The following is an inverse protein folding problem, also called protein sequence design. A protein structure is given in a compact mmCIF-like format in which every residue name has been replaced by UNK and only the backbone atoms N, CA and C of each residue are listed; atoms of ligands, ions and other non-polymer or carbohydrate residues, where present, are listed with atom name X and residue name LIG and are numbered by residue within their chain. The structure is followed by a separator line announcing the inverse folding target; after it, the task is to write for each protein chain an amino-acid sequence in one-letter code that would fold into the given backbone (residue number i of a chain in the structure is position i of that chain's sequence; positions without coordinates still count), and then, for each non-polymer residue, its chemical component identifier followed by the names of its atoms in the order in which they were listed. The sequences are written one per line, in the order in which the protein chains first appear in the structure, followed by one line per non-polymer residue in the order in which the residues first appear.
data_IF_691226504263
#
_entry.id   IF_691226504263
#
_cell.length_a   1.000
_cell.length_b   1.000
_cell.length_c   1.000
_cell.angle_alpha   90.00
_cell.angle_beta   90.00
_cell.angle_gamma   90.00
#
_symmetry.space_group_name_H-M   'P 1'
#
loop_
_entity.id
_entity.type
_entity.pdbx_description
1 polymer ?
#
# COMPACT_ATOMS: atom_id res chain seq x y z
N UNK A 1 -17.83 -0.77 -39.35
CA UNK A 1 -16.66 -0.29 -38.15
C UNK A 1 -15.99 1.00 -38.38
N UNK A 2 -15.08 2.13 -38.63
CA UNK A 2 -14.04 2.79 -38.50
C UNK A 2 -13.50 1.98 -37.55
N UNK A 3 -12.38 1.46 -38.15
CA UNK A 3 -11.36 0.15 -37.07
C UNK A 3 -11.12 0.82 -36.27
N UNK A 4 -10.36 2.23 -36.15
CA UNK A 4 -10.59 2.72 -34.58
C UNK A 4 -11.23 2.79 -33.36
N UNK A 5 -12.19 2.72 -33.36
CA UNK A 5 -13.37 2.74 -32.37
C UNK A 5 -13.84 1.40 -31.70
N UNK A 6 -13.01 0.39 -32.39
CA UNK A 6 -13.04 -1.33 -31.45
C UNK A 6 -12.26 -0.86 -30.81
N UNK A 7 -10.71 -0.96 -31.37
CA UNK A 7 -9.19 -0.67 -30.56
C UNK A 7 -9.80 0.11 -29.08
N UNK A 8 -10.43 1.41 -29.38
CA UNK A 8 -10.68 2.01 -28.04
C UNK A 8 -11.14 1.07 -26.91
N UNK A 9 -12.21 0.15 -27.16
CA UNK A 9 -13.30 -0.35 -26.27
C UNK A 9 -12.36 -1.91 -26.06
N UNK A 10 -11.71 -2.31 -26.54
CA UNK A 10 -10.66 -3.15 -26.22
C UNK A 10 -9.64 -2.52 -25.38
N UNK A 11 -9.22 -1.49 -25.76
CA UNK A 11 -7.60 -0.71 -24.85
C UNK A 11 -8.75 -0.29 -23.56
N UNK A 12 -9.65 0.06 -23.75
CA UNK A 12 -9.93 0.13 -22.31
C UNK A 12 -10.19 -1.28 -21.25
N UNK A 13 -10.98 -2.42 -21.61
CA UNK A 13 -11.07 -3.20 -21.22
C UNK A 13 -9.68 -4.23 -20.51
N UNK A 14 -8.79 -3.94 -21.86
CA UNK A 14 -7.02 -4.23 -21.02
C UNK A 14 -6.76 -3.37 -20.42
N UNK A 15 -6.81 -2.46 -20.54
CA UNK A 15 -6.60 -1.14 -19.40
C UNK A 15 -7.56 -1.46 -18.14
N UNK A 16 -8.46 -1.23 -18.06
CA UNK A 16 -9.19 -2.20 -16.90
C UNK A 16 -8.98 -3.50 -16.44
N UNK A 17 -8.64 -4.18 -16.70
CA UNK A 17 -8.29 -5.56 -16.23
C UNK A 17 -6.36 -5.22 -15.66
N UNK A 18 -5.58 -4.57 -16.55
CA UNK A 18 -4.02 -4.15 -16.00
C UNK A 18 -4.40 -3.33 -14.70
N UNK A 19 -5.50 -2.37 -14.31
CA UNK A 19 -5.11 -1.50 -13.00
C UNK A 19 -5.80 -2.58 -12.21
N UNK A 20 -7.01 -3.54 -12.66
CA UNK A 20 -7.06 -4.73 -11.24
C UNK A 20 -5.90 -5.30 -11.04
N UNK A 21 -5.48 -5.52 -11.42
CA UNK A 21 -4.07 -6.21 -10.98
C UNK A 21 -3.13 -5.54 -10.31
N UNK A 22 -2.78 -3.95 -10.76
CA UNK A 22 -1.78 -3.51 -10.18
C UNK A 22 -2.40 -2.72 -9.19
N UNK A 23 -3.53 -1.99 -9.61
CA UNK A 23 -4.20 -1.03 -8.43
C UNK A 23 -5.68 -0.80 -8.01
N UNK A 24 -6.22 -1.81 -7.44
CA UNK A 24 -7.40 -1.99 -6.73
C UNK A 24 -8.25 -0.95 -6.43
N UNK A 25 -7.62 0.10 -5.88
CA UNK A 25 -8.26 1.53 -5.46
C UNK A 25 -8.48 2.16 -6.85
N UNK A 26 -7.57 2.46 -7.65
CA UNK A 26 -7.77 3.33 -8.84
C UNK A 26 -9.16 2.42 -9.24
N UNK A 27 -8.77 0.70 -9.84
CA UNK A 27 -9.86 0.37 -10.47
C UNK A 27 -11.17 0.68 -10.15
N UNK A 28 -11.56 0.84 -8.91
CA UNK A 28 -12.94 0.78 -8.26
C UNK A 28 -13.24 2.30 -8.89
N UNK A 29 -12.21 3.29 -8.70
CA UNK A 29 -12.70 4.64 -9.19
C UNK A 29 -13.28 4.71 -10.63
N UNK A 30 -12.10 4.19 -11.34
CA UNK A 30 -12.34 4.12 -12.51
C UNK A 30 -13.82 2.74 -13.19
N UNK A 31 -13.97 2.15 -12.72
CA UNK A 31 -15.32 1.39 -12.93
C UNK A 31 -16.72 1.83 -12.56
N UNK A 32 -16.79 2.85 -11.15
CA UNK A 32 -17.67 3.74 -11.11
C UNK A 32 -17.90 4.98 -12.05
N UNK A 33 -16.58 5.43 -12.63
CA UNK A 33 -16.94 6.78 -13.58
C UNK A 33 -16.97 6.09 -14.36
N UNK A 34 -16.46 4.87 -15.37
CA UNK A 34 -17.24 4.32 -16.41
C UNK A 34 -18.68 4.08 -16.66
N UNK A 35 -18.98 3.70 -15.34
CA UNK A 35 -20.63 3.11 -15.48
C UNK A 35 -21.61 4.70 -15.25
N UNK A 36 -21.10 6.06 -14.73
CA UNK A 36 -21.59 7.02 -14.71
C UNK A 36 -21.89 7.15 -16.17
N UNK A 37 -20.55 7.55 -17.08
CA UNK A 37 -20.65 7.87 -18.20
C UNK A 37 -21.72 7.21 -18.96
N UNK A 38 -21.12 6.14 -18.87
CA UNK A 38 -22.57 4.68 -19.66
C UNK A 38 -23.72 5.31 -18.88
N UNK A 39 -24.15 5.59 -18.31
CA UNK A 39 -25.49 6.11 -17.25
C UNK A 39 -26.07 6.94 -17.90
N UNK A 40 -25.29 8.42 -17.59
CA UNK A 40 -24.98 9.16 -18.57
C UNK A 40 -25.77 9.68 -19.79
N UNK A 41 -25.18 8.97 -20.87
CA UNK A 41 -25.18 8.62 -22.15
C UNK A 41 -26.71 7.83 -22.76
N UNK A 42 -27.12 7.46 -21.53
CA UNK A 42 -28.42 6.42 -21.39
C UNK A 42 -29.39 7.49 -21.73
N UNK A 43 -29.78 8.54 -22.67
CA UNK A 43 -30.87 9.61 -22.85
C UNK A 43 -32.18 8.68 -22.68
N UNK A 44 -33.35 9.32 -22.20
CA UNK A 44 -34.80 8.54 -22.33
C UNK A 44 -35.09 8.79 -23.74
N UNK A 45 -34.09 9.39 -24.92
CA UNK A 45 -34.53 9.26 -26.09
C UNK A 45 -35.34 7.41 -27.27
N UNK A 46 -36.07 7.08 -27.44
CA UNK A 46 -35.78 5.55 -27.85
C UNK A 46 -34.79 5.28 -28.34
N UNK A 47 -34.43 4.05 -27.77
CA UNK A 47 -32.70 3.70 -27.95
C UNK A 47 -32.71 3.13 -29.29
N UNK A 48 -32.41 4.36 -29.93
CA UNK A 48 -31.10 3.93 -31.19
C UNK A 48 -29.86 3.92 -30.66
N UNK A 49 -29.87 2.62 -29.60
CA UNK A 49 -28.88 1.58 -29.46
C UNK A 49 -28.28 1.16 -30.52
N UNK A 50 -27.35 2.06 -31.61
CA UNK A 50 -27.11 0.87 -33.36
C UNK A 50 -26.63 -0.60 -32.34
N UNK A 51 -26.25 -1.35 -33.15
CA UNK A 51 -25.35 -2.51 -32.97
C UNK A 51 -24.55 -2.30 -32.49
N UNK A 52 -24.10 -1.37 -33.02
CA UNK A 52 -22.15 -0.71 -33.25
C UNK A 52 -22.13 -0.34 -31.56
N UNK A 53 -22.85 0.35 -30.82
CA UNK A 53 -22.62 0.55 -29.06
C UNK A 53 -22.88 -0.58 -28.29
N UNK A 54 -23.96 -1.72 -28.67
CA UNK A 54 -23.82 -2.77 -28.25
C UNK A 54 -22.26 -3.73 -28.56
N UNK A 55 -22.04 -4.35 -29.62
CA UNK A 55 -20.71 -4.08 -29.68
C UNK A 55 -19.51 -3.72 -29.44
N UNK A 56 -19.43 -2.43 -29.24
CA UNK A 56 -18.16 -1.91 -28.37
C UNK A 56 -18.35 -2.52 -27.10
N UNK A 57 -19.56 -2.48 -26.02
CA UNK A 57 -19.60 -3.06 -24.85
C UNK A 57 -19.37 -4.42 -24.52
N UNK A 58 -20.06 -5.21 -25.35
CA UNK A 58 -19.20 -6.68 -25.87
C UNK A 58 -17.60 -6.69 -26.04
N UNK A 59 -17.11 -5.91 -26.83
CA UNK A 59 -15.52 -6.21 -26.77
C UNK A 59 -15.06 -5.78 -25.81
N UNK A 60 -15.53 -4.89 -24.71
CA UNK A 60 -15.13 -4.11 -23.81
C UNK A 60 -15.09 -5.46 -22.86
N UNK A 61 -16.68 -5.69 -22.60
CA UNK A 61 -16.39 -6.97 -21.60
C UNK A 61 -15.49 -7.91 -22.24
N UNK A 62 -15.51 -8.83 -23.41
CA UNK A 62 -14.68 -9.84 -23.22
C UNK A 62 -13.56 -9.65 -23.11
N UNK A 63 -12.44 -8.41 -23.66
CA UNK A 63 -10.81 -8.11 -23.67
C UNK A 63 -10.70 -7.87 -22.33
N UNK A 64 -11.39 -7.05 -21.13
CA UNK A 64 -11.50 -7.27 -19.73
C UNK A 64 -11.49 -8.81 -19.11
N UNK A 65 -12.38 -9.57 -20.10
CA UNK A 65 -12.60 -11.08 -19.04
C UNK A 65 -11.61 -11.68 -19.63
N UNK A 66 -10.92 -11.49 -20.55
CA UNK A 66 -9.69 -12.19 -20.77
C UNK A 66 -8.73 -11.73 -19.93
N UNK A 67 -8.66 -10.24 -19.76
CA UNK A 67 -7.54 -9.85 -19.19
C UNK A 67 -7.26 -10.30 -17.58
N UNK A 68 -8.68 -10.32 -17.11
CA UNK A 68 -8.96 -10.56 -15.61
C UNK A 68 -8.20 -12.42 -15.13
N UNK A 69 -8.33 -13.23 -16.87
CA UNK A 69 -8.19 -14.58 -16.46
C UNK A 69 -6.79 -15.00 -15.39
N UNK A 70 -5.81 -14.40 -15.61
CA UNK A 70 -4.60 -14.67 -14.79
C UNK A 70 -5.00 -14.41 -13.45
N UNK A 71 -5.25 -13.09 -13.34
CA UNK A 71 -5.55 -12.88 -11.78
C UNK A 71 -6.50 -13.82 -11.35
N UNK A 72 -8.17 -14.02 -11.90
CA UNK A 72 -8.63 -15.26 -11.14
C UNK A 72 -8.02 -16.22 -11.01
N UNK A 73 -7.39 -17.01 -11.70
CA UNK A 73 -6.30 -18.27 -11.73
C UNK A 73 -5.36 -17.93 -10.42
N UNK A 74 -4.86 -16.93 -10.26
CA UNK A 74 -4.07 -16.91 -9.53
C UNK A 74 -5.03 -16.83 -8.09
N UNK A 75 -6.06 -16.20 -8.28
CA UNK A 75 -6.51 -15.86 -6.73
C UNK A 75 -7.60 -17.15 -6.78
N UNK A 76 -7.88 -18.60 -7.31
CA UNK A 76 -8.08 -19.60 -6.99
C UNK A 76 -7.45 -20.38 -6.36
N UNK A 77 -5.71 -20.57 -6.90
CA UNK A 77 -4.64 -21.32 -6.38
C UNK A 77 -3.82 -20.21 -5.44
N UNK A 78 -4.07 -19.26 -4.80
CA UNK A 78 -3.29 -18.57 -3.10
C UNK A 78 -3.88 -18.55 -2.42
N UNK A 79 -2.98 -18.84 -1.41
CA UNK A 79 -3.09 -19.12 -0.29
C UNK A 79 -3.98 -18.64 0.70
N UNK A 80 -5.34 -19.40 1.17
CA UNK A 80 -6.57 -18.08 1.93
C UNK A 80 -6.30 -17.26 2.57
N UNK A 81 -5.06 -17.02 3.54
CA UNK A 81 -4.56 -16.08 4.39
C UNK A 81 -3.67 -14.82 4.27
N UNK A 82 -3.44 -14.82 2.53
CA UNK A 82 -2.93 -13.81 1.52
C UNK A 82 -3.71 -12.67 1.95
N UNK A 83 -4.81 -12.38 1.53
CA UNK A 83 -5.93 -11.67 1.33
C UNK A 83 -6.17 -11.07 2.96
N UNK A 84 -5.27 -12.01 3.85
CA UNK A 84 -6.28 -11.36 5.59
C UNK A 84 -4.72 -10.84 6.20
N UNK A 85 -3.89 -11.35 5.48
CA UNK A 85 -2.43 -10.52 5.42
C UNK A 85 -2.45 -8.87 4.64
N UNK A 86 -2.56 -8.94 4.00
CA UNK A 86 -2.96 -7.90 2.90
C UNK A 86 -4.31 -6.76 3.78
N UNK A 87 -4.72 -7.11 4.78
CA UNK A 87 -5.10 -6.15 6.04
C UNK A 87 -7.09 -6.39 5.01
N UNK A 88 -7.17 -7.11 4.29
CA UNK A 88 -8.63 -7.58 3.74
C UNK A 88 -9.94 -7.78 5.40
N UNK A 89 -10.20 -7.12 5.42
CA UNK A 89 -11.50 -7.04 6.51
C UNK A 89 -12.91 -6.67 6.40
N UNK A 90 -14.12 -7.65 7.05
CA UNK A 90 -15.12 -7.39 6.22
C UNK A 90 -15.64 -6.02 7.12
N UNK A 91 -17.22 -5.49 6.53
CA UNK A 91 -17.48 -4.52 6.56
C UNK A 91 -18.93 -4.47 6.61
N UNK A 92 -19.83 -3.85 7.72
CA UNK A 92 -21.33 -3.58 7.46
C UNK A 92 -21.96 -2.96 6.47
N UNK A 93 -22.56 -3.75 5.26
CA UNK A 93 -22.99 -2.88 4.50
C UNK A 93 -23.46 -1.89 4.37
N UNK A 94 -24.60 -1.96 5.99
CA UNK A 94 -25.63 -0.66 6.22
C UNK A 94 -24.79 0.63 6.89
N UNK A 95 -23.34 0.24 6.96
CA UNK A 95 -22.81 0.91 7.23
C UNK A 95 -21.88 1.40 6.82
N UNK A 96 -21.55 2.01 5.45
CA UNK A 96 -20.56 1.87 4.81
C UNK A 96 -19.53 2.75 5.28
N UNK A 97 -17.76 2.58 5.07
CA UNK A 97 -17.00 3.30 5.37
C UNK A 97 -16.98 4.70 4.27
N UNK A 98 -16.97 5.84 4.79
CA UNK A 98 -16.91 7.59 4.04
C UNK A 98 -15.77 7.82 4.41
N UNK A 99 -14.98 8.72 3.55
CA UNK A 99 -14.01 9.90 3.88
C UNK A 99 -14.29 10.48 4.73
N UNK A 100 -13.27 10.48 5.73
CA UNK A 100 -13.23 11.44 7.16
C UNK A 100 -13.41 12.77 7.14
N UNK A 101 -14.36 13.70 7.61
CA UNK A 101 -14.40 15.02 7.80
C UNK A 101 -15.42 15.91 6.81
N UNK A 102 -15.73 16.92 6.97
CA UNK A 102 -16.38 17.30 5.80
C UNK A 102 -15.63 18.17 4.09
N UNK A 103 -13.96 18.36 4.86
CA UNK A 103 -12.69 18.85 4.07
C UNK A 103 -13.32 18.13 2.09
N UNK A 104 -13.17 16.51 2.30
CA UNK A 104 -13.41 16.01 0.65
C UNK A 104 -14.31 16.50 0.06
N UNK A 105 -15.59 16.39 0.71
CA UNK A 105 -17.26 17.25 0.35
C UNK A 105 -17.08 17.94 0.06
N UNK A 106 -16.91 19.23 0.90
CA UNK A 106 -16.37 20.86 0.59
C UNK A 106 -15.22 20.64 -0.82
N UNK A 107 -14.02 20.24 -1.05
CA UNK A 107 -13.42 20.41 -2.34
C UNK A 107 -14.50 19.54 -3.75
N UNK A 108 -15.13 18.36 -3.31
CA UNK A 108 -15.99 18.36 -4.39
C UNK A 108 -16.86 19.34 -5.02
N UNK A 109 -17.43 19.79 -3.76
CA UNK A 109 -18.68 20.79 -4.02
C UNK A 109 -17.97 22.01 -4.66
N UNK A 110 -16.68 22.80 -4.47
CA UNK A 110 -16.03 23.77 -4.92
C UNK A 110 -15.99 23.41 -6.40
N UNK A 111 -14.99 22.10 -6.60
CA UNK A 111 -14.81 21.80 -8.03
C UNK A 111 -15.88 21.76 -9.20
N UNK A 112 -17.38 21.02 -8.64
CA UNK A 112 -18.40 20.91 -9.33
C UNK A 112 -19.11 22.46 -9.68
N UNK A 113 -19.14 23.09 -8.43
CA UNK A 113 -19.29 24.84 -9.12
C UNK A 113 -18.32 25.48 -9.89
N UNK A 114 -17.12 24.77 -10.06
CA UNK A 114 -16.35 25.56 -11.22
C UNK A 114 -16.45 24.79 -12.61
N UNK A 115 -16.62 23.63 -12.21
CA UNK A 115 -16.98 22.80 -13.68
C UNK A 115 -18.51 23.37 -13.83
N UNK A 116 -19.94 23.53 -13.26
CA UNK A 116 -20.67 23.94 -14.01
C UNK A 116 -20.80 25.61 -14.37
N UNK A 117 -19.96 26.15 -14.11
CA UNK A 117 -19.29 27.85 -14.40
C UNK A 117 -18.64 27.70 -15.59
N UNK A 118 -17.57 26.73 -15.99
CA UNK A 118 -17.27 26.71 -17.36
C UNK A 118 -18.21 26.15 -18.44
N UNK A 119 -19.35 24.84 -18.25
CA UNK A 119 -20.19 24.22 -18.83
C UNK A 119 -20.93 25.96 -19.03
N UNK A 120 -21.78 26.52 -18.02
CA UNK A 120 -22.50 27.46 -18.50
C UNK A 120 -21.86 28.72 -19.76
N UNK A 121 -20.42 28.65 -19.33
CA UNK A 121 -19.64 29.55 -20.29
C UNK A 121 -19.22 29.09 -21.38
N UNK A 122 -19.73 27.83 -22.04
CA UNK A 122 -19.89 26.69 -22.97
C UNK A 122 -18.63 26.25 -23.45
N UNK A 123 -17.31 26.55 -22.32
CA UNK A 123 -16.21 26.46 -22.37
C UNK A 123 -15.65 25.09 -21.94
N UNK A 124 -14.50 24.06 -22.64
CA UNK A 124 -14.14 22.94 -22.20
C UNK A 124 -15.04 21.95 -21.20
N UNK A 125 -16.72 22.11 -21.75
CA UNK A 125 -17.98 20.88 -21.71
C UNK A 125 -17.37 20.17 -21.29
N UNK A 126 -16.66 19.28 -22.10
CA UNK A 126 -16.11 17.69 -21.94
C UNK A 126 -14.95 17.54 -20.83
N UNK A 127 -14.06 18.08 -20.77
CA UNK A 127 -13.29 18.44 -19.72
C UNK A 127 -14.24 18.25 -18.31
N UNK A 128 -14.61 19.42 -18.64
CA UNK A 128 -15.64 20.14 -17.20
C UNK A 128 -16.49 18.66 -16.46
N UNK A 129 -17.28 18.09 -17.55
CA UNK A 129 -17.82 17.06 -16.83
C UNK A 129 -16.91 15.43 -16.92
N UNK A 130 -16.04 15.62 -17.97
CA UNK A 130 -14.88 14.24 -17.71
C UNK A 130 -14.51 14.64 -15.70
N UNK A 131 -14.00 15.30 -15.72
CA UNK A 131 -13.19 15.71 -14.41
C UNK A 131 -14.15 15.72 -13.16
N UNK A 132 -15.39 16.20 -13.46
CA UNK A 132 -16.75 16.03 -12.78
C UNK A 132 -16.67 14.46 -12.20
N UNK A 133 -16.98 14.15 -13.38
CA UNK A 133 -17.73 12.46 -12.81
C UNK A 133 -16.57 11.44 -12.01
N UNK A 134 -15.11 11.98 -12.51
CA UNK A 134 -13.56 11.60 -11.88
C UNK A 134 -13.73 11.72 -10.77
N UNK A 135 -14.39 13.23 -10.17
CA UNK A 135 -14.05 13.33 -8.77
C UNK A 135 -15.44 12.82 -8.02
N UNK A 136 -16.24 12.81 -8.47
CA UNK A 136 -17.56 12.34 -7.82
C UNK A 136 -17.47 10.60 -7.67
N UNK A 137 -16.62 9.80 -8.78
CA UNK A 137 -16.36 8.69 -8.47
C UNK A 137 -15.26 8.36 -7.83
N UNK A 138 -14.30 8.78 -7.47
CA UNK A 138 -12.85 8.68 -6.25
C UNK A 138 -13.60 9.62 -5.15
N UNK A 139 -14.65 10.67 -4.89
CA UNK A 139 -15.21 10.71 -3.41
C UNK A 139 -16.03 9.64 -3.04
N UNK A 140 -16.89 8.59 -4.09
CA UNK A 140 -17.81 7.23 -3.64
C UNK A 140 -17.39 6.02 -3.56
N UNK A 141 -16.08 6.04 -4.34
CA UNK A 141 -15.48 4.86 -4.39
C UNK A 141 -15.22 3.93 -3.06
N UNK A 142 -14.91 4.29 -1.69
CA UNK A 142 -15.05 3.75 -0.87
C UNK A 142 -16.23 3.40 0.07
N UNK A 143 -17.39 4.31 -0.11
CA UNK A 143 -18.68 3.63 0.37
C UNK A 143 -19.05 2.85 -0.40
N UNK A 144 -19.21 3.13 -2.21
CA UNK A 144 -19.67 2.12 -2.88
C UNK A 144 -18.68 0.69 -3.33
N UNK A 145 -17.75 0.51 -2.76
CA UNK A 145 -16.48 -0.43 -2.53
C UNK A 145 -17.77 -1.26 -1.56
N UNK A 146 -17.68 -0.63 -0.46
CA UNK A 146 -18.00 -1.34 1.32
C UNK A 146 -19.46 -1.74 0.85
N UNK A 147 -20.51 -1.06 -0.05
CA UNK A 147 -21.86 -1.61 0.23
C UNK A 147 -21.72 -2.94 -0.87
N UNK A 148 -21.30 -2.79 -1.87
CA UNK A 148 -21.04 -3.54 -3.26
C UNK A 148 -20.60 -5.29 -2.61
N UNK A 149 -19.38 -4.74 -2.17
CA UNK A 149 -18.23 -5.95 -0.96
C UNK A 149 -18.68 -6.46 0.21
N UNK A 150 -18.91 -5.43 0.64
CA UNK A 150 -19.13 -5.92 2.14
C UNK A 150 -18.03 -6.34 3.22
N UNK A 151 -16.86 -5.85 2.41
CA UNK A 151 -15.51 -6.32 2.48
C UNK A 151 -14.67 -4.79 2.18
N UNK A 152 -13.41 -4.27 2.93
CA UNK A 152 -12.85 -3.64 2.10
C UNK A 152 -11.18 -3.80 2.69
N UNK A 153 -10.18 -3.31 2.31
CA UNK A 153 -8.42 -3.50 2.23
C UNK A 153 -7.60 -1.86 2.21
N UNK A 154 -6.81 -1.65 2.76
CA UNK A 154 -6.41 -0.90 3.16
C UNK A 154 -7.01 0.61 3.01
N UNK A 155 -8.38 1.04 3.18
CA UNK A 155 -9.04 2.11 3.23
C UNK A 155 -8.57 3.68 3.42
N UNK A 156 -7.40 3.70 3.53
CA UNK A 156 -6.36 5.26 3.34
C UNK A 156 -6.24 5.04 1.67
N UNK A 157 -5.66 4.17 1.15
CA UNK A 157 -5.29 4.25 -0.45
C UNK A 157 -6.59 5.28 -1.17
N UNK A 158 -7.68 4.88 -0.38
CA UNK A 158 -9.35 5.46 -1.40
C UNK A 158 -8.79 7.10 -1.09
N UNK A 159 -8.14 7.68 0.17
CA UNK A 159 -7.95 8.73 0.25
C UNK A 159 -6.99 9.86 -0.45
N UNK A 160 -5.82 8.67 -0.67
CA UNK A 160 -4.94 9.34 -1.48
C UNK A 160 -5.50 9.40 -3.31
N UNK A 161 -5.95 8.36 -3.63
CA UNK A 161 -6.82 8.31 -4.67
C UNK A 161 -7.46 9.31 -5.37
N UNK A 162 -8.12 9.34 -4.34
CA UNK A 162 -9.10 10.63 -4.15
C UNK A 162 -8.30 12.43 -3.93
N UNK A 163 -7.36 12.15 -3.22
CA UNK A 163 -6.74 13.82 -3.28
C UNK A 163 -5.81 13.55 -5.00
N UNK A 164 -5.25 12.90 -5.17
CA UNK A 164 -4.95 12.82 -6.79
C UNK A 164 -5.31 13.13 -7.62
N UNK A 165 -7.01 12.62 -7.58
CA UNK A 165 -7.73 12.63 -8.66
C UNK A 165 -8.62 14.44 -8.45
N UNK A 166 -8.69 14.85 -7.10
CA UNK A 166 -9.16 16.00 -7.14
C UNK A 166 -8.45 17.45 -7.35
N UNK A 167 -7.03 16.95 -7.10
CA UNK A 167 -5.84 17.83 -6.93
C UNK A 167 -5.74 17.74 -8.73
N UNK A 168 -5.61 17.14 -9.32
CA UNK A 168 -5.58 16.94 -10.85
C UNK A 168 -6.82 17.75 -11.82
N UNK A 169 -8.03 17.54 -11.24
CA UNK A 169 -8.96 17.78 -12.09
C UNK A 169 -8.97 19.32 -11.24
N UNK A 170 -9.18 19.98 -10.19
CA UNK A 170 -8.56 21.16 -9.96
C UNK A 170 -7.92 22.24 -11.04
N UNK A 171 -6.76 21.54 -11.02
CA UNK A 171 -5.49 21.95 -11.85
C UNK A 171 -6.13 22.20 -13.62
N UNK A 172 -6.81 21.08 -13.79
CA UNK A 172 -7.01 21.39 -15.27
C UNK A 172 -8.30 22.73 -15.65
N UNK A 173 -9.23 21.97 -14.53
CA UNK A 173 -10.01 23.11 -14.40
C UNK A 173 -10.18 24.61 -14.22
N UNK A 174 -9.04 25.04 -13.37
CA UNK A 174 -8.59 26.10 -13.14
C UNK A 174 -7.50 26.49 -14.00
N UNK A 175 -7.18 25.52 -15.23
CA UNK A 175 -6.32 26.01 -16.28
C UNK A 175 -6.88 26.34 -17.44
N UNK A 176 -8.12 26.04 -17.72
CA UNK A 176 -9.39 25.80 -18.40
C UNK A 176 -10.05 27.39 -18.12
N UNK A 177 -10.70 27.70 -17.21
CA UNK A 177 -10.89 28.85 -16.39
C UNK A 177 -10.50 29.63 -16.25
N UNK A 178 -8.74 30.27 -16.53
CA UNK A 178 -7.69 31.27 -16.31
C UNK A 178 -7.74 31.58 -17.88
N UNK A 179 -7.79 30.16 -18.89
CA UNK A 179 -7.94 30.51 -20.56
C UNK A 179 -9.38 31.42 -20.58
N UNK A 180 -9.87 31.07 -19.77
CA UNK A 180 -11.32 31.95 -20.62
C UNK A 180 -11.34 33.83 -19.55
N UNK A 181 -10.65 33.72 -18.64
CA UNK A 181 -10.32 34.99 -18.35
C UNK A 181 -9.44 35.99 -18.93
N UNK A 182 -8.51 34.78 -19.53
CA UNK A 182 -7.63 35.77 -20.49
C UNK A 182 -8.09 36.10 -21.89
N UNK A 183 -8.84 35.32 -22.17
CA UNK A 183 -9.36 35.70 -23.57
C UNK A 183 -10.76 36.66 -23.02
N UNK A 184 -11.33 36.76 -22.37
CA UNK A 184 -12.16 38.22 -21.96
C UNK A 184 -11.52 39.44 -21.84
N UNK A 185 -10.61 38.97 -21.31
CA UNK A 185 -9.45 40.40 -21.20
C UNK A 185 -8.75 41.39 -21.86
N UNK A 186 -8.07 40.94 -22.84
CA UNK A 186 -7.52 41.46 -24.13
C UNK A 186 -6.48 41.67 -23.47
N UNK A 187 -5.95 41.38 -22.28
CA UNK A 187 -4.39 42.00 -21.64
C UNK A 187 -3.46 40.74 -21.51
N UNK A 188 -2.06 40.57 -21.34
CA UNK A 188 -0.94 39.79 -21.23
C UNK A 188 -0.84 39.27 -20.07
N UNK A 189 -1.83 38.71 -19.01
CA UNK A 189 -1.76 38.43 -18.07
C UNK A 189 -1.45 37.02 -17.82
N UNK A 190 -1.71 36.25 -19.18
CA UNK A 190 -0.91 35.11 -19.71
C UNK A 190 0.41 34.45 -18.99
N UNK A 191 1.40 35.50 -18.56
CA UNK A 191 2.80 35.07 -18.20
C UNK A 191 2.38 35.39 -17.17
N UNK A 192 1.56 35.57 -16.01
CA UNK A 192 1.27 35.30 -14.64
C UNK A 192 0.89 34.18 -13.56
N UNK A 193 -0.16 34.00 -14.94
CA UNK A 193 -1.12 32.96 -14.21
C UNK A 193 -0.87 31.25 -14.57
N UNK A 194 -0.43 31.05 -15.35
CA UNK A 194 0.56 29.93 -15.92
C UNK A 194 1.74 29.32 -14.62
N UNK A 195 2.56 30.56 -14.45
CA UNK A 195 3.48 30.13 -13.24
C UNK A 195 2.90 30.33 -12.05
N UNK A 196 1.69 31.00 -11.96
CA UNK A 196 0.78 30.49 -10.12
C UNK A 196 0.63 29.45 -10.29
N UNK A 197 0.06 28.52 -11.46
CA UNK A 197 -0.57 27.53 -11.28
C UNK A 197 0.60 26.40 -11.46
N UNK A 198 1.30 26.57 -12.06
CA UNK A 198 3.19 25.84 -12.03
C UNK A 198 3.51 25.52 -10.63
N UNK A 199 3.38 27.21 -9.75
CA UNK A 199 4.11 27.24 -8.51
C UNK A 199 3.39 26.14 -7.68
N UNK A 200 2.00 26.85 -7.95
CA UNK A 200 1.10 25.92 -6.81
C UNK A 200 1.16 24.28 -6.52
N UNK A 201 1.25 24.05 -8.03
CA UNK A 201 1.82 22.48 -8.52
C UNK A 201 3.00 21.90 -8.11
N UNK A 202 3.93 22.62 -8.11
CA UNK A 202 5.45 22.67 -7.71
C UNK A 202 5.43 22.66 -6.26
N UNK A 203 4.59 23.76 -5.48
CA UNK A 203 5.30 23.84 -4.40
C UNK A 203 4.59 22.65 -3.31
N UNK A 204 3.06 22.08 -4.08
CA UNK A 204 2.49 20.81 -3.54
C UNK A 204 3.81 19.61 -3.58
N UNK A 205 4.17 19.55 -5.02
CA UNK A 205 4.93 17.85 -5.07
C UNK A 205 6.13 18.96 -4.64
N UNK A 206 6.97 19.65 -3.83
CA UNK A 206 7.95 20.11 -3.74
C UNK A 206 8.09 19.89 -1.88
N UNK A 207 6.63 19.74 -1.59
CA UNK A 207 6.14 19.43 -0.05
C UNK A 207 6.58 17.95 0.46
N UNK A 208 5.59 17.10 -0.53
CA UNK A 208 5.80 15.80 -0.74
C UNK A 208 7.58 15.24 -0.94
N UNK A 209 8.16 15.97 -2.25
CA UNK A 209 9.39 15.76 -1.85
C UNK A 209 10.05 16.14 -1.15
N UNK A 210 10.07 17.25 -0.31
CA UNK A 210 10.94 17.56 1.22
C UNK A 210 10.49 16.98 1.87
N UNK A 211 9.80 16.30 2.38
CA UNK A 211 9.53 15.31 3.06
C UNK A 211 10.36 13.99 2.93
N UNK A 212 10.68 13.48 1.38
CA UNK A 212 11.15 12.85 1.51
C UNK A 212 12.93 13.46 0.84
N UNK A 213 13.44 14.10 0.49
CA UNK A 213 14.78 14.66 1.38
C UNK A 213 15.07 15.15 2.46
N UNK A 214 14.33 15.48 3.35
CA UNK A 214 14.88 15.55 4.99
C UNK A 214 15.37 14.48 6.11
N UNK A 215 15.22 13.17 4.85
CA UNK A 215 15.83 11.93 6.16
C UNK A 215 17.66 11.71 5.43
N UNK A 216 18.21 12.65 5.30
CA UNK A 216 19.95 12.71 5.14
C UNK A 216 20.59 11.72 5.91
N UNK A 217 19.80 11.06 6.85
CA UNK A 217 20.80 10.43 7.91
C UNK A 217 20.34 8.42 8.34
N UNK A 218 18.69 8.57 7.45
CA UNK A 218 18.38 7.32 7.77
C UNK A 218 17.51 6.92 6.55
N UNK A 219 17.39 5.50 5.82
CA UNK A 219 16.14 5.50 4.56
C UNK A 219 15.12 5.24 5.33
N UNK A 220 14.78 4.97 6.72
CA UNK A 220 13.33 5.17 7.27
C UNK A 220 13.26 5.54 8.74
N UNK A 221 12.54 7.00 8.48
CA UNK A 221 11.95 7.64 9.57
C UNK A 221 10.77 7.38 9.58
N UNK A 222 9.91 6.08 9.31
CA UNK A 222 8.79 6.41 9.91
C UNK A 222 8.44 5.16 10.77
N UNK A 223 9.26 4.69 11.07
CA UNK A 223 9.40 3.64 12.27
C UNK A 223 10.27 4.42 13.31
N UNK A 224 9.86 4.81 15.02
CA UNK A 224 10.33 4.99 15.83
C UNK A 224 11.40 4.75 15.92
N UNK A 225 11.69 3.09 16.10
CA UNK A 225 12.77 2.71 16.36
C UNK A 225 14.10 2.75 15.39
N UNK A 226 13.57 3.28 14.67
CA UNK A 226 15.03 3.63 13.31
C UNK A 226 15.91 4.72 13.80
N UNK A 227 14.91 6.03 14.23
CA UNK A 227 15.17 7.15 14.88
C UNK A 227 16.55 7.03 15.84
N UNK A 228 16.51 5.64 16.38
CA UNK A 228 17.57 5.71 17.62
C UNK A 228 18.77 5.21 16.85
N UNK A 229 18.95 4.77 15.93
CA UNK A 229 20.21 4.49 15.26
C UNK A 229 21.00 5.05 14.39
N UNK A 230 21.90 6.04 14.90
CA UNK A 230 22.75 7.27 14.46
C UNK A 230 23.75 6.26 13.56
N UNK A 231 23.94 7.68 12.30
CA UNK A 231 24.74 6.84 10.72
C UNK A 231 24.39 5.76 10.25
N UNK A 232 23.08 5.15 10.61
CA UNK A 232 21.88 3.67 9.37
C UNK A 232 22.90 4.29 8.47
N UNK A 233 23.07 5.00 7.58
CA UNK A 233 23.48 4.88 5.95
C UNK A 233 24.72 4.62 5.85
N UNK A 234 25.78 5.10 6.46
CA UNK A 234 27.12 4.92 6.63
C UNK A 234 27.42 3.77 7.04
N UNK A 235 26.70 3.11 8.14
CA UNK A 235 27.00 1.66 8.16
C UNK A 235 26.33 0.70 7.19
N UNK A 236 25.22 0.81 7.22
CA UNK A 236 24.84 -0.08 5.94
C UNK A 236 25.83 0.05 4.78
N UNK A 237 26.56 1.08 4.38
CA UNK A 237 26.83 1.19 3.01
C UNK A 237 28.69 0.36 3.24
N UNK A 238 28.81 0.45 4.63
CA UNK A 238 29.96 -0.55 5.50
C UNK A 238 29.77 -1.90 5.16
N UNK A 239 28.18 -2.13 4.99
CA UNK A 239 27.92 -3.98 5.56
C UNK A 239 27.40 -4.05 4.45
N UNK A 240 26.78 -3.16 2.98
CA UNK A 240 26.79 -3.55 1.64
C UNK A 240 28.00 -4.34 1.06
N UNK A 241 29.53 -3.04 0.96
CA UNK A 241 30.58 -3.85 1.11
C UNK A 241 30.93 -4.95 1.27
N UNK A 242 31.12 -5.19 2.69
CA UNK A 242 31.37 -6.50 3.14
C UNK A 242 30.65 -7.81 2.49
N UNK A 243 29.06 -7.27 2.44
CA UNK A 243 28.74 -8.70 1.50
C UNK A 243 29.09 -8.95 0.30
N UNK A 244 29.30 -7.91 -0.57
CA UNK A 244 29.85 -8.05 -1.83
C UNK A 244 31.32 -9.35 -1.73
N UNK A 245 31.53 -9.38 -0.60
CA UNK A 245 32.70 -10.34 -0.64
C UNK A 245 32.25 -11.73 -1.48
N UNK A 246 33.12 -12.29 -1.98
CA UNK A 246 32.50 -13.84 -2.63
C UNK A 246 31.87 -15.06 -1.50
N UNK A 247 32.97 -14.80 -0.36
CA UNK A 247 32.49 -15.45 0.88
C UNK A 247 30.76 -15.40 1.42
N UNK A 248 30.46 -14.25 1.35
CA UNK A 248 28.71 -14.20 1.19
C UNK A 248 27.88 -14.68 0.50
N UNK A 249 27.22 -15.74 0.16
CA UNK A 249 26.11 -16.23 -0.77
C UNK A 249 24.97 -17.48 -0.29
N UNK A 250 24.20 -17.39 -0.81
CA UNK A 250 23.22 -17.89 -0.30
C UNK A 250 21.82 -17.28 0.15
N UNK A 251 21.81 -18.11 1.40
CA UNK A 251 20.26 -17.58 2.34
C UNK A 251 20.35 -16.68 3.34
N UNK A 252 20.23 -15.75 3.57
CA UNK A 252 20.51 -14.54 4.66
C UNK A 252 18.96 -14.59 5.70
N UNK A 253 19.43 -14.74 6.85
CA UNK A 253 18.72 -13.96 7.95
C UNK A 253 18.60 -12.24 8.90
N UNK A 254 17.68 -11.84 8.68
CA UNK A 254 17.73 -10.75 9.11
C UNK A 254 16.20 -10.48 9.47
N UNK A 255 16.37 -9.54 10.92
CA UNK A 255 15.01 -8.69 10.95
C UNK A 255 15.01 -7.40 10.71
N UNK A 256 15.86 -6.68 9.94
CA UNK A 256 15.89 -5.78 9.11
C UNK A 256 15.66 -5.54 7.76
N UNK A 257 14.76 -5.13 7.31
CA UNK A 257 14.00 -4.69 6.26
C UNK A 257 15.22 -4.34 5.19
N UNK A 258 16.07 -3.29 5.37
CA UNK A 258 16.65 -2.95 4.53
C UNK A 258 18.12 -3.66 4.16
N UNK A 259 18.82 -4.65 4.94
CA UNK A 259 19.82 -5.46 4.81
C UNK A 259 18.57 -6.56 3.69
N UNK A 260 17.39 -7.19 4.19
CA UNK A 260 16.90 -7.81 3.29
C UNK A 260 16.62 -7.30 1.56
N UNK A 261 15.80 -6.02 1.91
CA UNK A 261 15.75 -5.75 0.65
C UNK A 261 16.47 -5.73 -0.35
N UNK A 262 17.65 -5.29 0.22
CA UNK A 262 19.10 -5.09 -0.59
C UNK A 262 19.49 -6.69 -1.17
N UNK A 263 19.90 -7.80 -0.09
CA UNK A 263 19.87 -8.94 -0.34
C UNK A 263 19.36 -9.82 -1.78
N UNK A 264 17.78 -9.54 -1.14
CA UNK A 264 16.79 -10.34 -2.26
C UNK A 264 16.75 -9.78 -3.35
N UNK A 265 16.66 -8.42 -3.68
CA UNK A 265 16.27 -7.27 -4.90
C UNK A 265 17.72 -7.27 -5.49
N UNK A 266 19.01 -6.68 -4.75
CA UNK A 266 20.24 -6.31 -5.66
C UNK A 266 21.08 -7.26 -5.50
N UNK A 267 20.87 -8.28 -4.95
CA UNK A 267 22.36 -9.43 -5.05
C UNK A 267 21.59 -10.45 -5.18
N UNK A 268 20.14 -10.69 -5.95
CA UNK A 268 19.67 -12.15 -5.81
C UNK A 268 19.47 -13.39 -4.94
N UNK A 269 19.79 -12.97 -3.78
CA UNK A 269 20.28 -13.63 -2.54
C UNK A 269 18.62 -13.97 -2.34
N UNK A 270 18.58 -15.29 -1.50
CA UNK A 270 17.67 -15.96 -0.49
C UNK A 270 17.42 -15.50 0.96
N UNK A 271 15.88 -15.18 1.27
CA UNK A 271 15.80 -15.04 2.68
C UNK A 271 15.13 -16.06 3.60
N UNK A 272 15.82 -16.01 4.86
CA UNK A 272 15.83 -17.29 5.79
C UNK A 272 13.97 -16.87 5.79
N UNK A 273 13.89 -15.76 6.21
CA UNK A 273 12.45 -15.35 6.36
C UNK A 273 12.22 -14.78 5.76
N UNK A 274 10.54 -15.26 5.46
CA UNK A 274 9.67 -14.67 4.95
C UNK A 274 8.63 -13.73 5.09
N UNK A 275 9.24 -12.31 4.37
CA UNK A 275 8.56 -10.95 4.59
C UNK A 275 6.83 -11.50 4.09
N UNK A 276 5.90 -11.18 5.21
CA UNK A 276 4.55 -11.40 5.61
C UNK A 276 3.88 -10.69 4.56
N UNK A 277 4.25 -9.35 3.85
CA UNK A 277 3.44 -8.87 2.76
C UNK A 277 3.85 -9.06 1.46
N UNK A 278 4.80 -10.07 0.70
CA UNK A 278 5.69 -10.37 -0.49
C UNK A 278 5.81 -11.72 -0.33
N UNK A 279 5.19 -12.95 -0.09
CA UNK A 279 5.15 -14.04 0.40
C UNK A 279 4.36 -14.82 0.00
N UNK A 280 4.06 -15.82 -0.52
CA UNK A 280 2.98 -16.63 -0.73
C UNK A 280 2.62 -18.12 0.09
N UNK A 281 3.80 -18.42 0.99
CA UNK A 281 4.16 -19.20 2.49
C UNK A 281 2.74 -18.75 3.40
N UNK A 282 2.15 -20.43 3.69
CA UNK A 282 1.01 -19.99 4.82
C UNK A 282 1.94 -19.26 6.22
N UNK A 283 0.94 -18.76 6.98
CA UNK A 283 1.12 -18.01 8.61
C UNK A 283 1.99 -18.73 9.05
N UNK A 284 1.67 -20.12 9.26
CA UNK A 284 2.79 -21.27 10.01
C UNK A 284 3.75 -21.37 9.80
N UNK A 285 3.69 -21.13 8.06
CA UNK A 285 5.73 -21.08 7.78
C UNK A 285 6.47 -19.56 8.12
N UNK A 286 6.00 -18.83 8.08
CA UNK A 286 5.95 -17.35 8.57
C UNK A 286 6.62 -17.27 10.43
N UNK A 287 5.41 -17.82 10.70
CA UNK A 287 5.47 -17.59 12.20
C UNK A 287 6.67 -18.68 12.65
N UNK A 288 6.63 -20.19 12.03
CA UNK A 288 7.79 -21.06 12.68
C UNK A 288 8.82 -20.34 11.91
N UNK A 289 9.18 -20.14 11.20
CA UNK A 289 10.71 -19.42 10.63
C UNK A 289 11.29 -18.58 11.63
N UNK A 290 10.46 -17.55 12.03
CA UNK A 290 10.55 -16.27 13.40
C UNK A 290 10.64 -17.16 14.42
N UNK A 291 10.00 -18.00 14.59
CA UNK A 291 10.41 -18.39 16.15
C UNK A 291 12.02 -19.29 15.95
N UNK A 292 12.30 -20.06 14.85
CA UNK A 292 13.49 -20.62 14.66
C UNK A 292 14.30 -19.92 14.48
N UNK A 293 14.35 -18.49 13.89
CA UNK A 293 14.96 -17.61 13.93
C UNK A 293 15.93 -17.18 15.29
N UNK A 294 14.96 -17.10 15.96
CA UNK A 294 15.07 -16.13 17.24
C UNK A 294 15.48 -17.05 18.36
N UNK A 295 15.41 -18.56 18.41
CA UNK A 295 15.59 -19.57 18.97
C UNK A 295 17.18 -19.99 18.41
N UNK A 296 17.57 -19.58 17.03
CA UNK A 296 18.97 -19.60 16.72
C UNK A 296 19.96 -18.80 17.36
N UNK A 297 18.94 -17.48 17.37
CA UNK A 297 19.72 -16.27 18.42
C UNK A 297 19.50 -16.27 19.76
N UNK A 298 19.09 -17.55 20.49
CA UNK A 298 19.60 -17.56 21.77
C UNK A 298 18.65 -17.08 22.68
N UNK A 299 17.61 -16.53 22.18
CA UNK A 299 16.47 -15.53 22.43
C UNK A 299 15.61 -16.18 23.91
N UNK A 300 15.73 -16.23 25.04
CA UNK A 300 14.81 -16.27 26.03
C UNK A 300 13.43 -15.69 25.66
N UNK A 301 12.16 -16.66 26.16
CA UNK A 301 10.77 -16.34 25.72
C UNK A 301 10.35 -15.04 26.08
N UNK A 302 10.75 -14.21 27.19
CA UNK A 302 10.76 -12.79 27.52
C UNK A 302 11.41 -12.00 26.56
N UNK A 303 12.23 -11.96 26.11
CA UNK A 303 13.25 -11.43 24.67
C UNK A 303 12.21 -11.40 23.41
N UNK A 304 12.07 -13.26 22.88
CA UNK A 304 10.62 -13.02 21.54
C UNK A 304 9.53 -12.37 21.55
N UNK A 305 9.11 -12.55 22.87
CA UNK A 305 7.86 -11.44 23.23
C UNK A 305 7.45 -9.95 22.92
N UNK A 306 9.09 -9.59 22.97
CA UNK A 306 9.41 -7.90 23.05
C UNK A 306 9.57 -8.19 21.51
N UNK A 307 10.22 -9.11 20.50
CA UNK A 307 10.62 -9.17 19.10
C UNK A 307 9.40 -9.06 18.84
N UNK A 308 8.36 -10.21 18.86
CA UNK A 308 6.92 -10.39 18.11
C UNK A 308 6.14 -8.88 18.25
N UNK A 309 6.02 -8.35 19.46
CA UNK A 309 5.61 -6.88 19.82
C UNK A 309 5.96 -5.81 19.09
N UNK A 310 6.80 -5.89 18.53
CA UNK A 310 7.63 -4.65 18.11
C UNK A 310 6.34 -4.43 16.71
N UNK A 311 5.98 -3.07 16.15
CA UNK A 311 5.63 -2.75 15.17
C UNK A 311 6.15 -3.54 13.88
N UNK A 312 7.46 -3.04 13.48
CA UNK A 312 8.58 -3.90 12.65
C UNK A 312 7.76 -5.36 12.15
N UNK A 313 8.47 -6.15 13.37
CA UNK A 313 8.17 -7.20 13.40
C UNK A 313 6.64 -8.07 12.99
N UNK A 314 5.63 -7.15 13.19
CA UNK A 314 4.60 -7.55 12.93
C UNK A 314 4.34 -7.11 11.63
N UNK A 315 4.66 -5.77 11.28
CA UNK A 315 4.42 -6.02 9.57
C UNK A 315 5.18 -6.53 8.67
N UNK A 316 6.34 -6.57 8.97
CA UNK A 316 7.24 -7.56 8.08
C UNK A 316 7.51 -8.73 8.56
N UNK A 317 7.60 -9.39 9.19
CA UNK A 317 8.23 -10.52 9.67
C UNK A 317 7.32 -11.21 10.64
N UNK A 318 5.36 -11.37 10.73
CA UNK A 318 4.95 -11.93 11.03
C UNK A 318 3.34 -11.85 10.34
N UNK A 319 2.84 -10.73 10.17
CA UNK A 319 1.01 -11.08 9.47
C UNK A 319 1.08 -9.59 9.08
N UNK A 320 1.83 -9.04 9.02
CA UNK A 320 1.97 -7.83 7.86
C UNK A 320 0.20 -7.00 8.54
N UNK A 321 -0.96 -6.61 8.09
CA UNK A 321 -2.02 -6.30 8.64
C UNK A 321 -3.05 -7.43 8.90
N UNK A 322 -2.91 -8.02 9.16
CA UNK A 322 -3.46 -9.64 9.38
C UNK A 322 -4.02 -9.32 10.56
N UNK A 323 -2.76 -9.23 11.76
CA UNK A 323 -3.55 -8.48 13.16
C UNK A 323 -4.05 -6.66 13.49
N UNK A 324 -4.60 -6.04 11.98
CA UNK A 324 -5.24 -4.81 11.86
C UNK A 324 -6.27 -4.51 13.35
N UNK A 325 -5.88 -3.53 14.34
CA UNK A 325 -6.55 -3.19 15.29
C UNK A 325 -7.22 -1.39 15.23
N UNK A 326 -8.34 -1.10 14.30
CA UNK A 326 -8.66 -0.01 14.08
C UNK A 326 -9.80 0.16 14.65
N UNK A 327 -10.42 1.94 14.99
CA UNK A 327 -11.53 1.90 15.23
C UNK A 327 -12.84 1.49 13.90
N UNK A 328 -12.31 0.52 12.96
CA UNK A 328 -13.41 0.67 11.88
C UNK A 328 -13.36 -1.26 12.06
N UNK A 329 -12.03 -2.36 12.52
CA UNK A 329 -12.00 -3.29 12.84
C UNK A 329 -10.98 -3.74 13.56
N UNK A 330 -11.43 -5.07 14.53
CA UNK A 330 -10.22 -5.48 15.43
C UNK A 330 -9.91 -6.95 15.12
N UNK A 331 -8.74 -7.49 15.04
CA UNK A 331 -8.37 -8.96 14.78
C UNK A 331 -9.72 -9.45 15.58
N UNK A 332 -9.23 -9.57 17.00
CA UNK A 332 -10.25 -10.31 18.25
C UNK A 332 -11.07 -9.23 18.96
N UNK A 333 -11.57 -10.08 19.37
CA UNK A 333 -12.55 -8.86 20.44
C UNK A 333 -11.46 -8.05 21.16
N UNK A 334 -12.04 -6.99 21.85
CA UNK A 334 -11.48 -5.95 22.09
C UNK A 334 -10.88 -5.81 24.05
N UNK A 335 -11.79 -6.91 24.41
CA UNK A 335 -11.20 -7.49 25.57
C UNK A 335 -10.09 -8.39 25.69
N UNK A 336 -9.54 -8.68 24.47
CA UNK A 336 -8.51 -9.39 24.49
C UNK A 336 -7.09 -8.82 24.13
N UNK A 337 -7.22 -7.33 24.04
CA UNK A 337 -6.37 -6.29 24.22
C UNK A 337 -6.15 -6.14 25.56
N UNK A 338 -4.79 -4.79 25.66
CA UNK A 338 -4.51 -4.18 27.09
C UNK A 338 -5.40 -3.39 26.89
N UNK A 339 -5.27 -2.42 28.48
CA UNK A 339 -6.04 -1.38 28.23
C UNK A 339 -5.86 -0.26 27.38
N UNK A 340 -4.32 -0.09 27.55
CA UNK A 340 -3.79 0.72 27.00
C UNK A 340 -3.61 1.01 25.28
N UNK A 341 -3.62 -0.74 24.78
CA UNK A 341 -3.92 -1.01 23.29
C UNK A 341 -5.10 -0.45 23.13
N UNK A 342 -6.40 -1.31 23.51
CA UNK A 342 -7.94 -0.63 23.69
C UNK A 342 -8.03 1.02 23.58
N UNK A 343 -7.51 1.72 24.31
CA UNK A 343 -7.43 3.23 24.34
C UNK A 343 -6.26 3.75 22.89
N UNK A 344 -5.45 3.10 22.99
CA UNK A 344 -5.44 3.32 21.38
C UNK A 344 -5.65 3.02 19.95
N UNK A 345 -6.40 1.94 19.97
CA UNK A 345 -7.34 1.91 19.42
C UNK A 345 -8.80 2.11 19.18
N UNK A 346 -9.11 3.19 19.87
CA UNK A 346 -10.24 3.66 20.27
C UNK A 346 -9.70 5.04 19.73
N UNK A 347 -8.44 5.43 19.24
CA UNK A 347 -7.71 7.01 19.03
C UNK A 347 -7.55 6.82 17.43
N UNK A 348 -7.49 5.73 16.98
CA UNK A 348 -7.29 5.49 15.68
C UNK A 348 -8.65 5.75 14.66
N UNK A 349 -8.54 6.50 13.07
CA UNK A 349 -9.26 6.58 12.53
C UNK A 349 -9.75 5.29 12.01
N UNK A 350 -11.13 5.65 11.75
CA UNK A 350 -11.67 4.25 11.05
C UNK A 350 -10.69 4.07 9.54
N UNK A 351 -9.70 4.26 8.95
CA UNK A 351 -9.38 4.48 7.56
C UNK A 351 -8.00 3.88 8.58
N UNK A 352 -7.52 4.18 9.16
CA UNK A 352 -6.01 3.31 9.73
C UNK A 352 -6.24 2.26 9.85
N UNK A 353 -6.10 1.49 8.62
CA UNK A 353 -5.81 0.36 8.89
C UNK A 353 -4.95 0.02 9.00
N UNK A 354 -3.19 0.43 9.04
CA UNK A 354 -2.01 0.22 9.44
C UNK A 354 -1.53 0.14 10.68
N UNK A 355 -2.61 0.48 11.58
CA UNK A 355 -2.04 0.37 13.43
C UNK A 355 -2.43 -1.33 13.48
N UNK A 356 -1.55 -1.73 13.44
CA UNK A 356 -1.59 -3.56 13.73
C UNK A 356 -0.94 -3.29 15.17
N UNK A 357 -1.78 -4.69 16.08
CA UNK A 357 -1.60 -4.76 17.48
C UNK A 357 -1.92 -6.35 17.51
N UNK A 358 -0.82 -6.82 18.55
CA UNK A 358 -1.02 -8.85 18.65
C UNK A 358 -2.21 -8.68 19.79
N UNK A 359 -2.96 -9.31 19.92
CA UNK A 359 -4.16 -9.63 21.00
C UNK A 359 -3.17 -10.56 21.70
N UNK A 360 -3.71 -10.69 22.82
CA UNK A 360 -3.33 -11.84 23.99
C UNK A 360 -3.42 -12.85 24.00
N UNK A 361 -4.63 -13.38 23.58
CA UNK A 361 -4.82 -14.52 23.03
C UNK A 361 -3.60 -15.13 21.90
N UNK A 362 -3.22 -14.22 20.61
CA UNK A 362 -2.07 -14.65 19.33
C UNK A 362 -0.76 -14.49 20.35
N UNK A 363 -0.17 -13.53 21.59
CA UNK A 363 0.49 -13.55 22.17
C UNK A 363 1.06 -14.79 22.82
N UNK A 364 0.28 -15.55 23.95
CA UNK A 364 0.25 -16.73 24.24
C UNK A 364 0.15 -18.20 23.06
N UNK A 365 -0.13 -18.02 22.00
CA UNK A 365 -0.02 -19.09 21.25
C UNK A 365 1.31 -18.90 20.52
N UNK A 366 1.63 -18.18 20.21
CA UNK A 366 3.01 -17.52 19.49
C UNK A 366 4.02 -17.96 20.49
N UNK A 367 4.46 -17.81 21.62
CA UNK A 367 4.85 -18.20 23.01
C UNK A 367 4.91 -19.21 22.95
N UNK A 368 4.12 -20.11 23.23
CA UNK A 368 3.54 -21.36 23.18
C UNK A 368 4.71 -22.04 22.21
N UNK A 369 4.72 -21.98 20.76
CA UNK A 369 4.82 -22.22 20.10
C UNK A 369 6.57 -22.21 19.93
N UNK A 370 6.63 -21.02 20.05
CA UNK A 370 7.74 -20.47 20.40
C UNK A 370 8.94 -21.72 21.16
N UNK A 371 8.19 -21.84 22.40
CA UNK A 371 8.69 -22.86 23.57
C UNK A 371 8.78 -24.17 22.72
N UNK A 372 7.51 -24.62 22.08
CA UNK A 372 7.62 -25.64 21.34
C UNK A 372 8.54 -26.01 20.53
N UNK A 373 9.08 -24.99 19.66
CA UNK A 373 9.66 -25.31 18.77
C UNK A 373 10.94 -25.79 18.95
N UNK A 374 11.37 -26.87 18.39
CA UNK A 374 13.08 -27.59 18.79
C UNK A 374 13.74 -26.74 17.23
N UNK A 375 14.78 -27.15 17.77
CA UNK A 375 15.97 -26.66 16.75
C UNK A 375 16.24 -28.03 16.01
N UNK A 376 15.48 -27.90 14.94
CA UNK A 376 15.35 -29.18 14.32
C UNK A 376 15.85 -28.49 12.73
N UNK A 377 17.22 -28.81 12.64
CA UNK A 377 18.21 -28.68 11.29
C UNK A 377 17.76 -26.61 10.89
N UNK A 378 18.66 -26.39 10.59
CA UNK A 378 18.74 -24.76 9.65
C UNK A 378 19.50 -25.15 8.13
N UNK A 379 18.94 -26.27 7.28
CA UNK A 379 19.74 -26.66 6.25
C UNK A 379 19.94 -25.49 5.03
N UNK A 380 19.50 -24.55 5.59
CA UNK A 380 19.27 -23.33 4.10
C UNK A 380 19.45 -21.66 4.72
N UNK A 381 20.34 -21.55 5.89
CA UNK A 381 20.95 -20.36 6.31
C UNK A 381 22.24 -20.28 6.59
N UNK A 382 22.90 -19.50 5.87
CA UNK A 382 24.21 -19.36 5.13
C UNK A 382 24.83 -17.94 6.24
N UNK A 383 24.08 -16.58 6.48
CA UNK A 383 24.22 -15.41 6.26
C UNK A 383 23.42 -14.65 7.42
N UNK A 384 23.48 -14.76 8.70
CA UNK A 384 22.91 -13.83 9.65
C UNK A 384 23.38 -12.37 9.34
N UNK A 385 22.15 -11.15 9.83
CA UNK A 385 22.75 -10.23 9.78
C UNK A 385 21.75 -9.63 10.96
N UNK A 386 22.14 -9.32 12.28
CA UNK A 386 21.78 -8.32 13.18
C UNK A 386 21.87 -7.21 13.53
N UNK A 387 20.97 -5.90 13.76
CA UNK A 387 21.01 -4.58 13.77
C UNK A 387 21.07 -4.21 15.21
N UNK A 388 22.06 -3.34 15.68
CA UNK A 388 22.37 -3.16 16.98
C UNK A 388 21.22 -1.77 17.39
N UNK A 389 19.82 -2.47 17.70
CA UNK A 389 18.77 -1.84 18.35
C UNK A 389 18.34 -2.07 19.67
N UNK A 390 18.80 -2.46 20.79
CA UNK A 390 18.48 -2.51 21.58
C UNK A 390 18.04 -4.23 22.14
N UNK A 391 17.70 -5.17 21.19
CA UNK A 391 16.85 -6.26 20.93
C UNK A 391 17.61 -6.87 20.76
N UNK A 392 18.46 -6.49 19.85
CA UNK A 392 19.36 -7.58 19.45
C UNK A 392 20.74 -7.37 19.98
N UNK A 393 20.83 -6.41 20.38
CA UNK A 393 22.66 -6.44 21.57
C UNK A 393 22.91 -7.48 21.75
N UNK A 394 23.69 -7.90 21.95
CA UNK A 394 24.70 -8.45 22.67
C UNK A 394 24.23 -10.59 21.88
N UNK A 395 23.33 -10.73 21.13
CA UNK A 395 22.75 -11.97 20.90
C UNK A 395 23.81 -12.37 19.54
N UNK A 396 23.87 -13.71 19.79
CA UNK A 396 24.86 -14.12 19.21
C UNK A 396 24.27 -15.69 18.74
N UNK A 397 24.29 -16.05 17.53
CA UNK A 397 24.12 -17.57 17.09
C UNK A 397 24.60 -18.58 17.69
N UNK A 398 23.65 -19.70 18.54
CA UNK A 398 24.13 -20.76 19.55
C UNK A 398 24.49 -21.67 18.48
N UNK A 399 24.51 -21.81 17.34
CA UNK A 399 25.36 -22.72 16.67
C UNK A 399 26.44 -22.54 16.54
N UNK A 400 27.67 -23.42 16.52
CA UNK A 400 29.02 -23.21 16.46
C UNK A 400 29.23 -23.00 14.96
N UNK A 401 28.16 -23.48 13.99
CA UNK A 401 28.15 -23.48 12.81
C UNK A 401 28.92 -22.17 12.13
N UNK A 402 28.22 -21.01 12.64
CA UNK A 402 28.37 -19.48 12.35
C UNK A 402 29.45 -19.01 13.00
N UNK A 403 30.00 -17.96 12.32
CA UNK A 403 31.06 -16.96 12.63
C UNK A 403 31.17 -15.55 12.50
N UNK A 404 31.12 -15.25 13.82
CA UNK A 404 31.41 -13.31 13.47
C UNK A 404 32.62 -13.04 12.42
N UNK A 405 31.78 -12.19 11.11
CA UNK A 405 32.80 -12.28 10.17
C UNK A 405 32.85 -10.72 9.93
N UNK A 406 32.23 -10.33 9.95
CA UNK A 406 32.45 -8.42 10.27
C UNK A 406 31.21 -7.77 11.41
N UNK A 407 31.87 -6.95 12.25
CA UNK A 407 31.11 -5.86 12.73
C UNK A 407 31.04 -4.60 12.68
N UNK A 408 30.09 -3.78 12.59
CA UNK A 408 30.16 -2.19 12.57
C UNK A 408 29.36 -1.47 13.96
N UNK A 409 29.64 -0.20 13.61
CA UNK A 409 28.13 0.44 14.90
C UNK A 409 27.01 0.34 14.95
N UNK A 410 26.35 -0.84 13.65
CA UNK A 410 25.11 -0.79 13.39
C UNK A 410 24.67 -2.35 13.22
N UNK A 411 26.31 -2.83 12.38
CA UNK A 411 25.73 -4.27 12.15
C UNK A 411 26.40 -5.37 12.62
N UNK A 412 26.45 -6.24 12.70
CA UNK A 412 26.76 -7.45 13.14
C UNK A 412 26.46 -8.70 12.00
N UNK A 413 27.72 -9.15 11.46
CA UNK A 413 27.11 -10.44 9.70
C UNK A 413 27.77 -11.85 10.92
N UNK A 414 27.07 -12.66 10.85
CA UNK A 414 27.58 -13.64 11.43
C UNK A 414 27.39 -14.87 9.96
N UNK A 415 28.56 -15.41 9.60
CA UNK A 415 28.62 -16.21 8.13
C UNK A 415 28.54 -17.91 8.55
N UNK A 416 28.62 -18.82 7.96
CA UNK A 416 28.85 -19.89 8.13
C UNK A 416 30.31 -20.69 8.07
N UNK A 417 31.35 -20.90 8.45
CA UNK A 417 32.10 -21.37 8.81
C UNK A 417 33.01 -22.04 7.11
#
# INVERSE_FOLDING_TARGET
MGKGKLGDWIGLGLGLAALLQGDFHSTVVVAIALGLLVLGSIRPQPPKFGGFELGGIAAFGVSLGVGIVPFLVQRLRENPQAPVRLGVFGVDRLSPLWLPGWIPYGMLLGLLVLALGLVRAGLAKRTAVFWSVWALAATFALPISTVVLGKTVQPFQFIDRFERVIFLALLVLLGSGLTLVSQRFKRPSRRLVLPIVLALALAFNLKEMNGLVQVKTHMRSDFAEWGQVKDYRSAFDGLTQELLKPNYRGVMGSLDLQPYVWWVGFRQGKSFLPPAPLTTVDDREIETRLAQFCHLLGMPPEQYLQVINRRLTQIFWLGHNKHQASGAYTFAPLSDYTQAAQQAIARTGKLNSQNVILPKSEQRRLIRDYIQTSMINFPQLDVIVLTHDGLTDGLEPISDRFVKAYENQVFQVWAVR
#
